data_IF_529971620294
#
_entry.id   IF_529971620294
#
_cell.length_a   1.000
_cell.length_b   1.000
_cell.length_c   1.000
_cell.angle_alpha   90.00
_cell.angle_beta   90.00
_cell.angle_gamma   90.00
#
_symmetry.space_group_name_H-M   'P 1'
#
loop_
_entity.id
_entity.type
_entity.pdbx_description
1 polymer ?
#
# COMPACT_ATOMS: atom_id res chain seq x y z
N UNK A 1 -7.99 -18.52 2.23
CA UNK A 1 -7.47 -16.74 2.46
C UNK A 1 -6.70 -17.16 3.70
N UNK A 2 -5.75 -16.45 3.46
CA UNK A 2 -4.64 -16.36 4.47
C UNK A 2 -4.46 -14.80 5.14
N UNK A 3 -4.55 -14.55 6.06
CA UNK A 3 -4.58 -12.66 6.82
C UNK A 3 -3.60 -13.38 7.81
N UNK A 4 -2.69 -11.91 7.58
CA UNK A 4 -1.70 -11.59 7.93
C UNK A 4 -1.38 -10.53 8.79
N UNK A 5 -1.19 -10.08 10.18
CA UNK A 5 -1.42 -8.53 10.37
C UNK A 5 0.30 -8.81 11.36
N UNK A 6 1.30 -8.16 11.26
CA UNK A 6 2.44 -8.51 11.80
C UNK A 6 2.46 -6.81 12.84
N UNK A 7 2.48 -7.31 13.94
CA UNK A 7 2.31 -6.19 14.97
C UNK A 7 3.97 -5.13 14.85
N UNK A 8 4.00 -4.22 15.53
CA UNK A 8 4.76 -3.60 15.36
C UNK A 8 6.00 -3.91 16.55
N UNK A 9 7.24 -3.89 16.07
CA UNK A 9 8.23 -4.35 17.16
C UNK A 9 8.68 -3.39 18.42
N UNK A 10 8.25 -1.92 17.90
CA UNK A 10 9.05 -1.16 18.81
C UNK A 10 7.10 -0.09 18.87
N UNK A 11 7.26 0.91 19.45
CA UNK A 11 6.73 1.82 19.51
C UNK A 11 6.44 2.67 17.90
N UNK A 12 5.18 3.09 17.62
CA UNK A 12 5.28 4.37 16.02
C UNK A 12 5.72 5.22 16.24
N UNK A 13 6.31 6.22 16.17
CA UNK A 13 6.12 7.77 16.10
C UNK A 13 4.73 8.08 15.83
N UNK A 14 4.30 7.51 14.28
CA UNK A 14 2.81 8.41 14.46
C UNK A 14 2.14 6.75 13.88
N UNK A 15 0.40 7.39 14.08
CA UNK A 15 -0.52 6.26 13.95
C UNK A 15 -0.79 5.83 12.68
N UNK A 16 -0.04 7.00 11.70
CA UNK A 16 -0.30 6.19 10.06
C UNK A 16 1.25 5.51 10.00
N UNK A 17 1.21 4.81 10.16
CA UNK A 17 2.29 3.47 9.89
C UNK A 17 2.13 2.64 9.45
N UNK A 18 0.81 1.92 8.70
CA UNK A 18 1.21 0.74 8.32
C UNK A 18 0.45 0.33 6.71
N UNK A 19 1.00 -0.40 6.41
CA UNK A 19 1.09 -0.85 5.29
C UNK A 19 0.33 -2.23 4.67
N UNK A 20 -0.34 -2.14 3.55
CA UNK A 20 -1.05 -3.19 3.02
C UNK A 20 -1.00 -4.15 1.95
N UNK A 21 -1.01 -5.12 1.89
CA UNK A 21 -0.87 -5.80 0.17
C UNK A 21 -1.87 -7.17 0.24
N UNK A 22 -2.57 -7.22 -1.13
CA UNK A 22 -3.31 -8.30 -1.15
C UNK A 22 -2.85 -9.08 -2.18
N UNK A 23 -2.95 -10.50 -2.18
CA UNK A 23 -2.61 -11.17 -3.61
C UNK A 23 -3.89 -12.22 -4.20
N UNK A 24 -3.85 -11.45 -5.01
CA UNK A 24 -5.81 -12.18 -6.07
C UNK A 24 -5.03 -13.65 -6.89
N UNK A 25 -6.38 -14.49 -6.60
CA UNK A 25 -5.77 -15.71 -7.75
C UNK A 25 -5.22 -15.52 -8.55
N UNK A 26 -6.23 -15.10 -9.78
CA UNK A 26 -6.04 -14.46 -10.96
C UNK A 26 -6.35 -13.27 -10.93
N UNK A 27 -5.54 -11.93 -11.91
CA UNK A 27 -6.22 -11.10 -12.22
C UNK A 27 -5.38 -10.58 -13.60
N UNK A 28 -5.77 -10.38 -14.62
CA UNK A 28 -5.40 -10.09 -15.93
C UNK A 28 -4.27 -10.83 -16.93
N UNK A 29 -4.96 -12.33 -16.54
CA UNK A 29 -3.98 -13.33 -17.65
C UNK A 29 -2.52 -13.89 -16.45
N UNK A 30 -2.50 -12.86 -15.39
CA UNK A 30 -1.43 -13.66 -14.58
C UNK A 30 -2.17 -14.61 -13.15
N UNK A 31 -1.69 -15.26 -12.76
CA UNK A 31 -1.66 -15.85 -11.21
C UNK A 31 -1.00 -15.37 -10.16
N UNK A 32 -1.57 -15.49 -8.55
CA UNK A 32 -0.87 -14.73 -7.82
C UNK A 32 -0.74 -13.52 -7.81
N UNK A 33 -1.25 -12.49 -8.24
CA UNK A 33 -0.84 -11.05 -8.24
C UNK A 33 -0.64 -10.72 -7.11
N UNK A 34 0.18 -9.77 -6.37
CA UNK A 34 0.17 -8.83 -5.20
C UNK A 34 0.01 -7.05 -6.07
N UNK A 35 -0.94 -6.70 -4.96
CA UNK A 35 -1.40 -5.45 -5.13
C UNK A 35 -0.98 -5.07 -3.99
N UNK A 36 -0.17 -4.22 -4.09
CA UNK A 36 0.41 -2.96 -2.86
C UNK A 36 -1.19 -2.25 -2.65
N UNK A 37 -1.84 -1.93 -1.42
CA UNK A 37 -2.45 -0.87 -1.34
C UNK A 37 -1.97 0.21 -0.87
N UNK A 38 -2.15 1.44 -1.10
CA UNK A 38 -1.94 3.00 -0.81
C UNK A 38 -3.43 3.51 -0.36
N UNK A 39 -2.89 4.86 0.59
CA UNK A 39 -4.32 5.92 0.66
C UNK A 39 -3.77 6.87 -0.53
N UNK A 40 -4.47 7.03 -1.45
CA UNK A 40 -4.75 7.62 -2.64
C UNK A 40 -4.55 9.22 -2.66
N UNK A 41 -5.34 9.78 -1.63
CA UNK A 41 -5.46 11.30 -1.04
C UNK A 41 -5.29 11.52 0.45
N UNK A 42 -4.64 12.52 0.69
CA UNK A 42 -4.73 12.54 2.22
C UNK A 42 -4.93 14.49 2.12
N UNK A 43 -5.82 14.64 3.43
CA UNK A 43 -6.01 16.39 3.67
C UNK A 43 -4.57 17.18 3.92
N UNK A 44 -4.78 18.31 3.33
CA UNK A 44 -3.05 19.10 3.46
C UNK A 44 -2.67 19.34 5.01
N UNK A 45 -4.04 19.01 6.00
CA UNK A 45 -3.62 18.92 7.43
C UNK A 45 -2.76 17.72 7.83
N UNK A 46 -2.87 17.07 7.32
CA UNK A 46 -2.26 15.53 7.95
C UNK A 46 -0.55 16.33 7.59
N UNK A 47 -0.20 17.07 6.54
CA UNK A 47 1.08 17.54 6.59
C UNK A 47 1.74 18.79 7.35
N UNK A 48 0.71 19.35 8.05
CA UNK A 48 0.61 20.55 8.95
C UNK A 48 1.25 20.04 10.28
N UNK A 49 0.33 19.07 11.26
CA UNK A 49 0.78 18.89 12.46
C UNK A 49 1.52 18.10 12.41
N UNK A 50 2.20 17.07 11.73
CA UNK A 50 2.81 15.75 12.10
C UNK A 50 4.62 16.99 11.38
N UNK A 51 5.44 16.70 12.20
CA UNK A 51 6.88 16.77 11.19
C UNK A 51 7.42 15.45 10.43
N UNK A 52 6.93 15.36 9.50
CA UNK A 52 7.58 14.22 8.53
C UNK A 52 8.72 14.18 8.34
N UNK A 53 9.26 14.81 8.52
CA UNK A 53 10.76 15.08 8.05
C UNK A 53 11.53 14.75 9.08
N UNK A 54 11.13 14.21 10.19
CA UNK A 54 12.20 14.07 11.75
C UNK A 54 11.59 12.55 11.86
N UNK A 55 10.99 11.82 10.83
CA UNK A 55 10.28 10.81 10.61
C UNK A 55 11.62 9.85 9.84
N UNK A 56 12.08 10.79 8.45
CA UNK A 56 12.43 10.27 7.90
C UNK A 56 14.66 10.29 7.86
N UNK A 57 15.23 9.48 7.16
CA UNK A 57 16.80 8.92 8.09
C UNK A 57 17.34 9.32 6.45
N UNK A 58 18.70 8.08 6.50
CA UNK A 58 19.65 8.03 5.61
C UNK A 58 18.92 7.77 4.39
N UNK A 59 19.79 8.47 3.42
CA UNK A 59 19.40 7.69 2.52
C UNK A 59 19.32 6.06 2.04
N UNK A 60 18.68 5.26 1.22
CA UNK A 60 19.09 4.11 1.17
C UNK A 60 20.16 3.65 -0.40
N UNK A 61 19.71 4.93 -1.46
CA UNK A 61 20.67 5.33 -2.28
C UNK A 61 21.11 6.20 -2.13
N UNK A 62 22.37 6.63 -2.10
CA UNK A 62 23.07 8.47 -2.38
C UNK A 62 22.33 9.29 -3.32
N UNK A 63 22.51 8.57 -4.29
CA UNK A 63 21.69 9.61 -5.73
C UNK A 63 20.00 9.63 -5.60
N UNK A 64 19.57 9.38 -4.11
CA UNK A 64 18.20 9.57 -4.31
C UNK A 64 18.20 10.35 -2.72
N UNK A 65 17.92 11.71 -3.30
CA UNK A 65 17.69 12.30 -1.76
C UNK A 65 16.39 13.42 -1.70
N UNK A 66 15.57 12.80 -2.51
CA UNK A 66 14.22 13.29 -2.45
C UNK A 66 13.53 12.73 -1.18
N UNK A 67 12.88 14.32 -0.41
CA UNK A 67 12.20 13.78 1.10
C UNK A 67 10.97 13.67 0.23
N UNK A 68 10.31 13.90 -0.72
CA UNK A 68 8.96 14.57 -1.08
C UNK A 68 8.52 12.74 -1.77
N UNK A 69 9.46 11.96 -1.81
CA UNK A 69 9.07 10.68 -2.43
C UNK A 69 8.69 10.05 -0.39
N UNK A 70 9.84 9.79 0.06
CA UNK A 70 9.89 9.35 1.30
C UNK A 70 8.64 9.66 1.81
N UNK A 71 8.24 11.20 2.47
CA UNK A 71 6.91 11.64 3.25
C UNK A 71 5.75 11.06 2.11
N UNK A 72 5.64 11.21 0.59
CA UNK A 72 4.67 10.19 0.11
C UNK A 72 4.34 8.93 1.10
N UNK A 73 5.24 7.88 1.23
CA UNK A 73 5.53 6.25 1.53
C UNK A 73 4.78 6.80 2.75
N UNK A 74 4.76 7.62 3.45
CA UNK A 74 4.43 7.69 5.12
C UNK A 74 2.62 8.03 4.56
N UNK A 75 2.35 9.55 4.01
CA UNK A 75 1.27 9.47 3.92
C UNK A 75 0.09 8.66 2.97
N UNK A 76 0.83 7.38 2.23
CA UNK A 76 0.16 6.55 2.05
C UNK A 76 0.11 5.57 2.75
N UNK A 77 0.45 5.73 3.93
CA UNK A 77 -0.15 4.14 4.69
C UNK A 77 -1.39 4.69 5.29
N UNK A 78 -1.23 3.63 6.43
CA UNK A 78 -2.79 3.50 7.00
C UNK A 78 -2.48 3.97 8.30
N UNK A 79 -3.79 4.08 9.41
CA UNK A 79 -3.55 3.99 10.93
C UNK A 79 -4.13 2.80 10.70
N UNK A 80 -4.41 2.05 12.00
CA UNK A 80 -4.82 0.77 12.91
C UNK A 80 -6.07 0.19 12.50
N UNK A 81 -6.72 1.65 12.54
CA UNK A 81 -8.27 1.47 12.84
C UNK A 81 -8.63 1.43 10.91
N UNK A 82 -7.93 2.15 10.06
CA UNK A 82 -8.02 2.07 8.42
C UNK A 82 -7.67 0.74 8.00
N UNK A 83 -6.40 0.15 8.33
CA UNK A 83 -6.04 -0.90 8.36
C UNK A 83 -7.01 -1.96 8.75
N UNK A 84 -7.75 -2.11 9.57
CA UNK A 84 -8.45 -3.27 10.22
C UNK A 84 -10.10 -3.15 8.96
N UNK A 85 -10.65 -1.94 9.06
CA UNK A 85 -11.85 -1.75 7.94
C UNK A 85 -11.50 -1.87 6.69
N UNK A 86 -10.12 -1.81 6.03
CA UNK A 86 -9.80 -2.54 4.94
C UNK A 86 -9.35 -3.91 4.71
N UNK A 87 -9.07 -4.74 5.69
CA UNK A 87 -8.79 -5.96 6.12
C UNK A 87 -10.21 -7.00 5.65
N UNK A 88 -11.19 -6.17 7.11
CA UNK A 88 -12.69 -6.70 7.15
C UNK A 88 -13.29 -6.67 5.49
N UNK A 89 -13.82 -5.51 4.99
CA UNK A 89 -14.11 -5.46 3.81
C UNK A 89 -13.43 -5.95 2.52
N UNK A 90 -12.05 -6.22 2.53
CA UNK A 90 -11.81 -7.35 1.58
C UNK A 90 -11.92 -8.71 1.91
N UNK A 91 -11.92 -9.28 3.05
CA UNK A 91 -12.24 -10.25 3.41
C UNK A 91 -13.63 -10.53 3.06
N UNK A 92 -14.84 -10.04 3.18
CA UNK A 92 -16.36 -10.10 3.26
C UNK A 92 -16.86 -10.12 1.71
N UNK A 93 -16.04 -9.10 0.64
CA UNK A 93 -16.39 -8.93 -0.20
C UNK A 93 -15.68 -9.83 -1.39
N UNK A 94 -13.74 -9.82 -1.16
CA UNK A 94 -13.42 -10.70 -1.98
C UNK A 94 -12.34 -11.72 -1.61
N UNK A 95 -13.39 -12.52 -0.27
CA UNK A 95 -12.25 -14.19 0.26
C UNK A 95 -12.14 -15.44 -0.95
N UNK A 96 -13.32 -15.40 -1.63
CA UNK A 96 -13.63 -16.08 -2.55
C UNK A 96 -12.02 -15.80 -3.86
N UNK A 97 -11.60 -14.98 -4.06
CA UNK A 97 -11.22 -13.80 -5.29
C UNK A 97 -9.33 -13.66 -4.40
N UNK A 98 -9.22 -13.80 -3.03
CA UNK A 98 -8.25 -13.51 -2.67
C UNK A 98 -7.35 -15.05 -2.18
N UNK A 99 -6.43 -14.77 -2.03
CA UNK A 99 -5.35 -15.74 -1.90
C UNK A 99 -4.82 -15.46 -0.24
N UNK A 100 -4.41 -14.09 -0.28
CA UNK A 100 -3.69 -13.50 1.12
C UNK A 100 -4.18 -11.99 0.99
N UNK A 101 -4.26 -11.78 2.24
CA UNK A 101 -3.66 -10.27 3.18
C UNK A 101 -2.74 -10.02 4.02
N UNK A 102 -1.91 -9.27 3.30
CA UNK A 102 -0.71 -9.05 4.37
C UNK A 102 -0.84 -7.46 5.05
N UNK A 103 -0.53 -7.33 6.70
CA UNK A 103 -0.23 -6.23 6.71
C UNK A 103 1.01 -6.01 7.38
N UNK A 104 1.76 -4.78 7.43
CA UNK A 104 3.22 -4.66 8.16
C UNK A 104 3.24 -3.47 8.39
N UNK A 105 3.54 -2.63 9.74
CA UNK A 105 4.31 -1.55 9.85
C UNK A 105 5.28 -1.07 8.56
N UNK A 106 5.67 0.35 8.67
CA UNK A 106 6.62 1.32 8.03
C UNK A 106 7.99 0.70 9.40
N UNK A 107 9.05 0.94 8.76
CA UNK A 107 10.29 0.70 9.91
C UNK A 107 10.48 2.23 9.94
N UNK A 108 10.84 2.82 10.77
CA UNK A 108 11.29 4.00 11.18
C UNK A 108 13.05 3.78 11.36
N UNK A 109 13.20 5.12 11.56
CA UNK A 109 13.18 6.25 10.03
C UNK A 109 13.11 5.77 9.23
N UNK A 110 12.27 6.33 8.11
CA UNK A 110 11.61 5.43 6.44
C UNK A 110 13.09 6.30 5.53
N UNK A 111 13.94 5.31 4.92
CA UNK A 111 14.60 5.70 3.89
C UNK A 111 14.46 7.01 3.06
N UNK A 112 15.54 7.78 2.91
CA UNK A 112 15.07 8.90 2.33
C UNK A 112 15.59 8.21 0.93
N UNK A 113 14.71 9.17 0.09
CA UNK A 113 15.15 8.67 -1.62
C UNK A 113 13.60 7.72 -2.07
N UNK A 114 12.97 7.23 -1.67
CA UNK A 114 11.77 6.61 -1.81
C UNK A 114 10.96 6.71 -2.63
N UNK A 115 9.99 6.10 -3.21
CA UNK A 115 9.14 6.72 -4.23
C UNK A 115 7.37 6.07 -3.70
N UNK A 116 6.86 7.09 -3.25
CA UNK A 116 5.80 6.56 -3.02
C UNK A 116 4.83 5.40 -4.46
N UNK A 117 3.71 4.57 -3.73
CA UNK A 117 3.29 4.52 -5.33
C UNK A 117 2.38 4.66 -5.59
N UNK A 118 1.39 6.31 -5.45
CA UNK A 118 0.75 6.96 -6.14
C UNK A 118 2.07 7.60 -7.21
N UNK A 119 3.32 7.58 -7.22
CA UNK A 119 3.98 7.79 -7.97
C UNK A 119 4.68 7.04 -9.13
N UNK A 120 3.65 5.88 -9.52
CA UNK A 120 4.43 4.70 -10.04
C UNK A 120 3.67 5.45 -11.59
N UNK A 121 4.43 5.17 -12.51
CA UNK A 121 4.24 5.46 -13.69
C UNK A 121 3.43 4.26 -14.39
N UNK A 122 1.62 4.33 -14.97
CA UNK A 122 1.49 3.69 -15.83
C UNK A 122 2.04 2.67 -16.69
N UNK A 123 2.26 1.71 -16.99
CA UNK A 123 2.42 0.84 -18.20
C UNK A 123 1.59 -0.44 -18.93
N UNK A 124 2.05 -1.14 -20.07
CA UNK A 124 1.45 -2.47 -20.17
C UNK A 124 1.28 -3.48 -18.68
N UNK A 125 2.56 -3.55 -18.26
CA UNK A 125 1.88 -4.38 -16.76
C UNK A 125 2.01 -3.66 -15.80
N UNK A 126 2.26 -2.48 -15.41
CA UNK A 126 1.97 -1.49 -14.06
C UNK A 126 0.76 -0.94 -14.46
N UNK A 127 -0.40 -0.91 -13.30
CA UNK A 127 -1.32 0.17 -12.77
C UNK A 127 -2.15 -0.19 -11.66
N UNK A 128 -3.18 0.71 -11.47
CA UNK A 128 -3.86 0.63 -10.54
C UNK A 128 -5.24 -0.11 -10.18
N UNK A 129 -5.76 -0.66 -9.20
CA UNK A 129 -7.08 -0.55 -9.06
C UNK A 129 -7.09 0.92 -8.48
N UNK A 130 -8.75 1.21 -8.84
CA UNK A 130 -9.35 2.14 -8.63
C UNK A 130 -10.31 1.77 -7.38
N UNK A 131 -10.57 1.55 -5.87
CA UNK A 131 -11.45 1.15 -5.48
C UNK A 131 -12.54 1.95 -5.55
N UNK A 132 -12.53 3.39 -5.56
CA UNK A 132 -13.87 3.79 -5.36
C UNK A 132 -14.62 4.15 -6.83
N UNK A 133 -14.31 3.38 -7.62
CA UNK A 133 -14.97 3.46 -9.12
C UNK A 133 -15.31 1.78 -8.96
N UNK A 134 -15.63 1.23 -8.17
CA UNK A 134 -16.33 -0.57 -7.56
C UNK A 134 -17.50 0.37 -7.04
N UNK A 135 -18.50 -0.51 -7.40
CA UNK A 135 -20.02 0.10 -7.13
C UNK A 135 -20.16 -0.30 -5.95
N UNK A 136 -19.52 -1.93 -5.46
CA UNK A 136 -19.63 -1.97 -3.78
C UNK A 136 -18.62 -1.60 -2.96
N UNK A 137 -18.32 -0.39 -3.41
CA UNK A 137 -16.98 0.18 -2.09
C UNK A 137 -17.38 0.80 -1.48
N UNK A 138 -17.58 0.38 -0.32
CA UNK A 138 -18.45 1.14 0.79
C UNK A 138 -17.05 1.74 2.17
N UNK A 139 -16.01 1.64 1.89
CA UNK A 139 -15.25 2.67 2.57
C UNK A 139 -14.97 3.85 2.62
N UNK A 140 -15.17 5.04 3.17
CA UNK A 140 -15.03 6.28 3.36
C UNK A 140 -13.14 6.57 3.86
N UNK A 141 -12.11 5.43 2.73
CA UNK A 141 -10.86 5.65 2.55
C UNK A 141 -10.87 5.77 0.95
N UNK A 142 -9.78 6.46 0.46
CA UNK A 142 -9.26 6.83 -0.68
C UNK A 142 -8.69 5.38 -1.21
N UNK A 143 -8.93 4.42 -1.26
CA UNK A 143 -7.93 4.06 -1.37
C UNK A 143 -7.64 2.98 -2.79
N UNK A 144 -6.17 2.77 -2.89
CA UNK A 144 -6.37 2.14 -4.68
C UNK A 144 -4.53 1.10 -4.03
N UNK A 145 -4.98 0.32 -5.00
CA UNK A 145 -3.96 -0.51 -5.35
C UNK A 145 -3.10 -0.76 -6.75
N UNK A 146 -1.95 -0.65 -6.27
CA UNK A 146 -1.16 -0.89 -7.37
C UNK A 146 -0.35 -2.63 -7.41
N UNK A 147 -0.12 -3.23 -9.15
CA UNK A 147 0.32 -4.00 -9.53
C UNK A 147 1.14 -3.93 -10.82
N UNK A 148 1.88 -4.88 -10.61
CA UNK A 148 3.18 -4.99 -11.48
C UNK A 148 3.04 -6.54 -11.73
N UNK A 149 2.04 -6.45 -12.91
CA UNK A 149 1.77 -8.25 -13.64
C UNK A 149 3.20 -8.63 -14.43
N UNK A 150 4.17 -7.76 -14.31
CA UNK A 150 5.78 -8.81 -14.80
C UNK A 150 5.98 -9.30 -13.72
N UNK A 151 6.19 -8.90 -12.31
CA UNK A 151 6.23 -10.05 -11.11
C UNK A 151 5.70 -11.35 -11.04
N UNK A 152 4.80 -11.80 -11.99
CA UNK A 152 3.66 -12.37 -11.68
C UNK A 152 3.38 -13.58 -13.03
N UNK A 153 3.60 -15.26 -12.43
CA UNK A 153 3.53 -16.50 -13.72
C UNK A 153 2.02 -15.77 -14.60
N UNK A 154 2.07 -16.65 -15.73
CA UNK A 154 1.25 -16.07 -16.54
C UNK A 154 -0.20 -17.68 -15.71
N UNK A 155 -1.50 -17.57 -16.60
CA UNK A 155 -2.18 -18.51 -15.74
C UNK A 155 -2.10 -19.63 -16.71
N UNK A 156 -1.93 -19.78 -18.12
CA UNK A 156 -1.53 -20.57 -18.96
C UNK A 156 -0.20 -20.72 -18.80
N UNK A 157 0.23 -21.98 -18.21
CA UNK A 157 1.96 -22.42 -18.76
C UNK A 157 1.90 -22.66 -20.42
N UNK A 158 2.85 -21.75 -21.50
CA UNK A 158 2.66 -21.67 -22.66
C UNK A 158 3.73 -22.83 -23.33
#
# INVERSE_FOLDING_TARGET
MDITVTPPTSPLPIDRAFCLSMVIKSFKGRRNVEVHLFRARWDDSANSQTDLDSLIGAPFDPAHTDHKGSRTVILESFTDTERDLIINYLKEQYSTRLTAIRSMPLTFPVPLGLTGLSQAQVSKNIGFIEFERIPSYSLEIPLKGLYDLSQHPPIVEG
#
